data_IF_409399329232
#
_entry.id   IF_409399329232
#
_cell.length_a   1.000
_cell.length_b   1.000
_cell.length_c   1.000
_cell.angle_alpha   90.00
_cell.angle_beta   90.00
_cell.angle_gamma   90.00
#
_symmetry.space_group_name_H-M   'P 1'
#
loop_
_entity.id
_entity.type
_entity.pdbx_description
1 polymer ?
#
# COMPACT_ATOMS: atom_id res chain seq x y z
N UNK A 1 -6.20 -9.41 1.26
CA UNK A 1 -6.47 -9.50 2.19
C UNK A 1 -6.54 -8.58 3.58
N UNK A 2 -7.69 -7.87 4.64
CA UNK A 2 -7.16 -6.74 5.99
C UNK A 2 -7.62 -7.61 6.82
N UNK A 3 -6.57 -7.29 8.00
CA UNK A 3 -6.76 -8.37 9.34
C UNK A 3 -7.42 -8.84 9.25
N UNK A 4 -7.07 -10.23 8.11
CA UNK A 4 -7.25 -11.71 7.90
C UNK A 4 -9.01 -11.97 7.55
N UNK A 5 -9.38 -10.52 7.05
CA UNK A 5 -10.89 -10.66 6.39
C UNK A 5 -10.32 -10.11 5.10
N UNK A 6 -11.35 -10.98 4.39
CA UNK A 6 -11.49 -10.46 2.79
C UNK A 6 -11.83 -9.38 2.24
N UNK A 7 -11.21 -8.40 2.27
CA UNK A 7 -11.96 -7.16 1.62
C UNK A 7 -11.56 -6.73 0.09
N UNK A 8 -12.71 -6.80 -0.70
CA UNK A 8 -12.62 -6.49 -2.24
C UNK A 8 -12.68 -5.29 -2.55
N UNK A 9 -13.05 -4.42 -1.53
CA UNK A 9 -13.27 -2.99 -1.73
C UNK A 9 -11.74 -2.28 -2.50
N UNK A 10 -11.35 -1.60 -3.52
CA UNK A 10 -10.35 -0.97 -3.42
C UNK A 10 -10.17 0.07 -2.90
N UNK A 11 -11.11 0.97 -2.70
CA UNK A 11 -11.65 2.24 -1.92
C UNK A 11 -11.02 1.88 -0.55
N UNK A 12 -11.29 1.10 0.24
CA UNK A 12 -11.03 0.61 1.43
C UNK A 12 -9.96 1.53 2.14
N UNK A 13 -10.05 2.72 3.00
CA UNK A 13 -9.06 3.45 4.02
C UNK A 13 -8.28 2.77 4.64
N UNK A 14 -7.16 1.98 5.09
CA UNK A 14 -6.54 2.12 5.46
C UNK A 14 -5.63 2.31 6.96
N UNK A 15 -5.09 1.86 8.15
CA UNK A 15 -5.52 2.63 9.32
C UNK A 15 -4.13 2.13 9.84
N UNK A 16 -3.36 2.51 10.02
CA UNK A 16 -2.06 2.40 11.01
C UNK A 16 -2.57 1.48 11.99
N UNK A 17 -1.63 0.31 11.77
CA UNK A 17 -1.14 -1.25 12.19
C UNK A 17 -1.98 -1.94 11.27
N UNK A 18 -2.59 -1.59 10.31
CA UNK A 18 -2.65 -2.69 9.78
C UNK A 18 -2.19 -3.58 9.18
N UNK A 19 -2.95 -5.07 9.04
CA UNK A 19 -2.09 -5.86 8.19
C UNK A 19 -2.37 -6.12 7.02
N UNK A 20 -2.18 -6.30 5.96
CA UNK A 20 -2.77 -6.63 4.11
C UNK A 20 -1.92 -7.82 3.93
N UNK A 21 -2.54 -8.79 3.68
CA UNK A 21 -2.19 -9.92 3.19
C UNK A 21 -2.42 -10.71 2.26
N UNK A 22 -2.01 -11.36 1.06
CA UNK A 22 -2.25 -12.31 -0.08
C UNK A 22 -3.05 -12.95 0.08
N UNK A 23 -4.04 -13.68 0.04
CA UNK A 23 -5.28 -14.76 0.33
C UNK A 23 -4.18 -16.02 0.08
N UNK A 24 -4.58 -16.98 0.67
CA UNK A 24 -3.31 -18.44 0.57
C UNK A 24 -3.88 -18.64 -0.74
N UNK A 25 -5.11 -19.13 -1.22
CA UNK A 25 -5.26 -19.44 -2.81
C UNK A 25 -4.70 -19.00 -3.83
N UNK A 26 -4.29 -17.34 -3.40
CA UNK A 26 -3.65 -16.63 -4.46
C UNK A 26 -2.46 -16.75 -4.18
N UNK A 27 -1.61 -17.25 -3.46
CA UNK A 27 0.05 -16.74 -3.14
C UNK A 27 0.64 -17.91 -4.47
N UNK A 28 -0.22 -18.65 -5.05
CA UNK A 28 0.56 -19.27 -6.23
C UNK A 28 0.42 -18.62 -7.53
N UNK A 29 -0.09 -18.01 -7.56
CA UNK A 29 -0.41 -16.92 -9.17
C UNK A 29 1.17 -16.05 -9.56
N UNK A 30 1.20 -16.67 -9.97
CA UNK A 30 2.74 -16.40 -11.19
C UNK A 30 2.99 -14.74 -11.34
N UNK A 31 1.82 -14.36 -11.56
CA UNK A 31 2.07 -12.79 -11.80
C UNK A 31 2.09 -11.87 -10.14
N UNK A 32 2.01 -12.65 -9.07
CA UNK A 32 2.20 -12.12 -8.14
C UNK A 32 3.78 -11.90 -7.22
N UNK A 33 4.00 -13.51 -7.69
CA UNK A 33 5.52 -13.58 -7.21
C UNK A 33 6.70 -12.91 -8.41
N UNK A 34 6.30 -12.52 -9.59
CA UNK A 34 6.96 -11.83 -10.01
C UNK A 34 7.01 -10.69 -9.98
N UNK A 35 6.03 -10.13 -9.65
CA UNK A 35 5.50 -8.74 -9.28
C UNK A 35 5.81 -8.37 -7.97
N UNK A 36 6.43 -9.17 -7.21
CA UNK A 36 7.45 -8.80 -5.55
C UNK A 36 8.61 -9.14 -5.92
N UNK A 37 9.01 -9.96 -6.85
CA UNK A 37 10.31 -9.50 -7.05
C UNK A 37 10.85 -8.88 -7.57
N UNK A 38 10.33 -7.60 -8.69
CA UNK A 38 10.60 -6.78 -8.97
C UNK A 38 10.39 -5.24 -7.96
N UNK A 39 10.18 -5.95 -6.97
CA UNK A 39 9.82 -4.43 -6.12
C UNK A 39 11.02 -3.62 -5.54
N UNK A 40 11.16 -2.39 -6.38
CA UNK A 40 12.31 -1.50 -6.40
C UNK A 40 11.94 -0.67 -4.85
N UNK A 41 10.80 -0.26 -4.32
CA UNK A 41 10.99 0.77 -3.96
C UNK A 41 10.27 0.09 -2.25
N UNK A 42 10.86 0.49 -1.00
CA UNK A 42 10.75 0.02 0.30
C UNK A 42 10.10 1.82 0.90
N UNK A 43 9.00 1.87 1.02
CA UNK A 43 8.80 2.86 1.69
C UNK A 43 8.91 3.14 2.69
N UNK A 44 9.02 3.67 3.85
CA UNK A 44 8.90 4.28 5.43
C UNK A 44 8.03 3.81 5.99
N UNK A 45 7.32 3.90 4.91
CA UNK A 45 5.17 4.04 6.03
C UNK A 45 5.12 2.75 5.50
N UNK A 46 5.69 1.54 5.13
CA UNK A 46 5.20 0.55 4.68
C UNK A 46 6.59 -0.52 5.01
N UNK A 47 6.37 -1.64 6.08
CA UNK A 47 6.32 -2.89 5.81
C UNK A 47 5.87 -4.19 5.25
N UNK A 48 7.01 -4.51 5.03
CA UNK A 48 6.71 -6.43 4.07
C UNK A 48 7.46 -7.83 4.57
N UNK A 49 7.04 -8.07 4.42
CA UNK A 49 7.65 -9.53 5.20
C UNK A 49 6.84 -10.53 3.88
N UNK A 50 8.37 -10.80 2.70
CA UNK A 50 8.52 -11.68 1.70
C UNK A 50 7.97 -13.42 2.06
N UNK A 51 8.58 -13.60 3.35
CA UNK A 51 7.85 -15.10 3.77
C UNK A 51 6.58 -15.32 3.90
N UNK A 52 5.70 -14.43 4.62
CA UNK A 52 4.66 -14.61 4.56
C UNK A 52 3.44 -14.25 3.32
N UNK A 53 3.90 -13.07 2.70
CA UNK A 53 3.62 -12.23 1.41
C UNK A 53 2.23 -11.29 2.27
N UNK A 54 3.34 -10.92 3.54
CA UNK A 54 2.33 -9.93 4.09
C UNK A 54 2.63 -8.36 4.50
N UNK A 55 2.05 -7.52 4.21
CA UNK A 55 2.46 -5.99 4.60
C UNK A 55 1.71 -5.83 5.44
N UNK A 56 2.31 -4.59 6.44
CA UNK A 56 1.58 -3.53 7.11
C UNK A 56 1.93 -2.53 6.66
N UNK A 57 0.89 -1.79 7.33
CA UNK A 57 0.93 -0.21 7.03
C UNK A 57 1.58 0.25 8.61
N UNK A 58 2.34 0.95 8.35
CA UNK A 58 2.83 1.63 9.64
C UNK A 58 2.68 2.42 10.31
N UNK A 59 2.68 3.39 9.51
CA UNK A 59 1.89 5.02 9.64
C UNK A 59 1.48 5.65 8.53
N UNK A 60 1.03 6.77 9.04
CA UNK A 60 0.85 7.55 7.53
C UNK A 60 1.91 8.11 6.99
N UNK A 61 2.04 7.80 6.20
CA UNK A 61 3.27 9.04 5.99
C UNK A 61 3.15 10.47 5.51
N UNK A 62 4.50 11.36 6.63
CA UNK A 62 4.39 12.53 6.35
C UNK A 62 4.79 13.32 4.85
N UNK A 63 4.38 14.45 4.39
CA UNK A 63 4.50 15.07 2.51
C UNK A 63 5.96 14.96 2.22
N UNK A 64 7.26 15.01 3.29
CA UNK A 64 8.47 14.39 2.91
C UNK A 64 8.89 13.42 2.52
N UNK A 65 8.09 12.14 2.68
CA UNK A 65 7.68 10.68 2.45
C UNK A 65 7.15 10.11 1.49
N UNK A 66 6.51 11.26 0.67
CA UNK A 66 5.93 11.45 -0.98
C UNK A 66 6.99 11.71 -1.51
N UNK A 67 7.25 10.99 -2.84
CA UNK A 67 8.53 11.18 -3.52
C UNK A 67 7.73 11.88 -4.72
N UNK A 68 6.32 12.01 -4.91
CA UNK A 68 5.72 12.57 -5.33
C UNK A 68 5.53 14.08 -5.57
N UNK A 69 6.10 15.04 -6.62
CA UNK A 69 6.45 16.05 -7.06
C UNK A 69 5.14 17.00 -7.48
N UNK A 70 4.15 16.48 -6.44
CA UNK A 70 3.00 16.95 -6.70
C UNK A 70 2.58 18.71 -6.04
N UNK A 71 1.92 19.87 -6.82
CA UNK A 71 2.10 21.07 -6.00
C UNK A 71 0.20 20.99 -5.52
N UNK A 72 0.49 20.60 -4.44
CA UNK A 72 -1.07 20.71 -3.76
C UNK A 72 -1.71 21.66 -3.93
N UNK A 73 -1.13 22.97 -3.89
CA UNK A 73 -1.35 24.45 -3.70
C UNK A 73 -2.06 24.62 -5.49
N UNK A 74 -1.97 23.77 -6.29
CA UNK A 74 -2.80 24.31 -7.47
C UNK A 74 -3.72 23.28 -7.61
N UNK A 75 -4.20 22.50 -6.79
CA UNK A 75 -5.65 21.53 -6.56
C UNK A 75 -6.49 22.38 -5.81
N UNK A 76 -6.07 23.38 -4.63
CA UNK A 76 -6.48 23.72 -4.26
C UNK A 76 -7.07 25.09 -4.85
N UNK A 77 -6.21 25.99 -5.08
CA UNK A 77 -6.72 26.91 -6.74
C UNK A 77 -7.69 26.61 -7.71
N UNK A 78 -7.79 25.45 -8.12
CA UNK A 78 -8.56 24.66 -9.14
C UNK A 78 -9.97 24.70 -8.32
N UNK A 79 -10.37 23.86 -6.79
CA UNK A 79 -11.53 23.80 -6.76
C UNK A 79 -11.89 25.21 -6.07
N UNK A 80 -11.17 26.46 -5.36
CA UNK A 80 -12.01 27.00 -5.47
C UNK A 80 -12.06 28.27 -6.08
N UNK A 81 -12.44 27.54 -7.20
CA UNK A 81 -13.15 28.36 -8.55
C UNK A 81 -14.12 28.11 -8.85
#
# INVERSE_FOLDING_TARGET
>A
MVNGKVVNIPSYTLKAGDQIGVRERSKSFEVITDSLRSRSNRYSWLEWDESKMEGKFVSAPARADITENIKEQLIVELYSK
#
